data_IF_421676225383
#
_entry.id   IF_421676225383
#
_cell.length_a   1.000
_cell.length_b   1.000
_cell.length_c   1.000
_cell.angle_alpha   90.00
_cell.angle_beta   90.00
_cell.angle_gamma   90.00
#
_symmetry.space_group_name_H-M   'P 1'
#
loop_
_entity.id
_entity.type
_entity.pdbx_description
1 polymer ?
#
# COMPACT_ATOMS: atom_id res chain seq x y z
N UNK A 1 -8.23 -32.18 32.58
CA UNK A 1 -6.92 -32.14 32.50
C UNK A 1 -6.89 -32.52 30.36
N UNK A 2 -7.34 -32.09 29.83
CA UNK A 2 -6.98 -32.39 28.50
C UNK A 2 -5.73 -31.66 28.09
N UNK A 3 -4.56 -32.04 27.53
CA UNK A 3 -2.96 -31.69 27.00
C UNK A 3 -3.47 -31.29 26.08
N UNK A 4 -3.15 -29.90 25.96
CA UNK A 4 -3.21 -29.30 24.66
C UNK A 4 -1.29 -29.52 23.76
N UNK A 5 -1.87 -30.38 22.96
CA UNK A 5 -0.50 -30.50 21.73
C UNK A 5 -0.57 -28.94 21.15
N UNK A 6 0.69 -28.26 21.37
CA UNK A 6 1.30 -27.78 20.64
C UNK A 6 1.71 -28.11 19.31
N UNK A 7 1.13 -28.00 18.16
CA UNK A 7 2.05 -28.25 16.33
C UNK A 7 3.06 -27.31 16.59
N UNK A 8 3.89 -26.86 16.49
CA UNK A 8 5.04 -26.58 16.45
C UNK A 8 5.27 -26.09 14.76
N UNK A 9 5.23 -25.45 14.19
CA UNK A 9 5.13 -24.66 12.60
C UNK A 9 6.46 -24.95 12.79
N UNK A 10 8.15 -25.86 11.99
CA UNK A 10 8.78 -25.29 11.25
C UNK A 10 9.09 -24.52 10.73
N UNK A 11 9.58 -23.11 10.46
CA UNK A 11 10.17 -21.81 9.92
C UNK A 11 10.94 -22.55 8.89
N UNK A 12 11.05 -22.95 7.78
CA UNK A 12 12.37 -23.33 6.67
C UNK A 12 12.25 -21.96 6.35
N UNK A 13 13.72 -21.11 7.02
CA UNK A 13 14.84 -20.50 6.73
C UNK A 13 15.13 -20.58 5.39
N UNK A 14 14.48 -20.46 4.44
CA UNK A 14 15.67 -20.22 3.11
C UNK A 14 16.16 -18.90 3.11
N UNK A 15 17.74 -18.95 3.16
CA UNK A 15 18.66 -18.20 2.98
C UNK A 15 19.11 -17.78 1.51
N UNK A 16 18.94 -16.60 0.79
CA UNK A 16 19.35 -16.06 -0.78
C UNK A 16 20.64 -15.69 -0.33
N UNK A 17 21.50 -16.28 -0.66
CA UNK A 17 22.84 -15.73 -0.73
C UNK A 17 22.79 -14.45 -1.91
N UNK A 18 23.74 -13.32 -1.88
CA UNK A 18 24.26 -12.26 -2.60
C UNK A 18 24.72 -12.90 -3.91
N UNK A 19 23.67 -12.48 -4.72
CA UNK A 19 24.59 -13.18 -6.17
C UNK A 19 25.58 -12.07 -6.64
N UNK A 20 26.81 -12.45 -7.00
CA UNK A 20 27.93 -11.71 -7.61
C UNK A 20 27.61 -11.02 -8.84
N UNK A 21 27.26 -9.82 -9.18
CA UNK A 21 27.42 -9.41 -10.04
C UNK A 21 28.45 -9.89 -10.89
N UNK A 22 28.72 -10.21 -12.12
CA UNK A 22 30.15 -11.05 -12.66
C UNK A 22 30.55 -9.56 -13.37
N UNK A 23 31.88 -8.78 -13.22
CA UNK A 23 32.54 -8.13 -14.18
C UNK A 23 32.71 -8.14 -15.71
N UNK A 24 31.53 -6.75 -15.70
CA UNK A 24 31.90 -6.37 -17.56
C UNK A 24 32.88 -5.78 -17.69
N UNK A 25 33.99 -6.16 -18.73
CA UNK A 25 34.97 -5.69 -18.99
C UNK A 25 34.89 -4.47 -19.30
N UNK A 26 35.55 -3.07 -18.47
CA UNK A 26 35.11 -1.28 -18.67
C UNK A 26 35.96 -0.99 -20.44
N UNK A 27 35.25 -0.90 -20.97
CA UNK A 27 35.91 -0.04 -22.27
C UNK A 27 36.05 1.26 -21.67
N UNK A 28 37.30 2.16 -21.92
CA UNK A 28 37.34 3.36 -21.40
C UNK A 28 36.79 4.29 -22.11
N UNK A 29 36.02 4.77 -21.17
CA UNK A 29 34.95 6.14 -21.95
C UNK A 29 36.43 7.39 -22.15
N UNK A 30 36.33 8.29 -23.17
CA UNK A 30 37.14 9.22 -23.50
C UNK A 30 37.14 10.13 -22.09
N UNK A 31 38.07 11.06 -21.51
CA UNK A 31 38.27 12.09 -20.72
C UNK A 31 37.60 12.80 -21.02
N UNK A 32 36.45 13.34 -20.86
CA UNK A 32 35.45 14.73 -20.50
C UNK A 32 34.20 14.69 -20.57
N UNK A 33 33.34 13.11 -20.80
CA UNK A 33 32.14 12.89 -20.68
C UNK A 33 31.83 12.47 -19.26
N UNK A 34 31.21 13.67 -18.55
CA UNK A 34 30.51 13.37 -17.00
C UNK A 34 29.19 13.20 -17.74
N UNK A 35 28.70 11.68 -17.11
CA UNK A 35 27.41 11.42 -17.29
C UNK A 35 26.69 12.22 -16.08
N UNK A 36 25.80 13.65 -16.59
CA UNK A 36 24.89 13.73 -15.94
C UNK A 36 23.79 12.93 -15.30
N UNK A 37 24.73 12.61 -14.21
CA UNK A 37 23.50 11.65 -13.30
C UNK A 37 22.37 12.28 -13.17
N UNK A 38 21.48 11.04 -13.86
CA UNK A 38 20.18 11.41 -13.48
C UNK A 38 19.86 11.35 -12.32
N UNK A 39 19.16 12.05 -11.69
CA UNK A 39 18.83 11.96 -10.29
C UNK A 39 17.58 10.77 -9.90
N UNK A 40 17.88 10.19 -9.00
CA UNK A 40 17.61 8.58 -8.98
C UNK A 40 16.05 8.88 -9.08
N UNK A 41 14.90 8.02 -9.36
CA UNK A 41 13.80 7.95 -9.65
C UNK A 41 13.08 8.27 -8.14
N UNK A 42 12.03 8.97 -7.92
CA UNK A 42 11.81 9.30 -6.62
C UNK A 42 11.23 7.72 -6.37
N UNK A 43 11.85 7.42 -4.57
CA UNK A 43 11.40 6.09 -4.57
C UNK A 43 10.02 5.84 -4.00
N UNK A 44 9.01 5.58 -4.39
CA UNK A 44 7.79 5.11 -4.14
C UNK A 44 7.45 5.10 -2.82
N UNK A 45 6.08 5.78 -2.34
CA UNK A 45 6.10 6.30 -0.56
C UNK A 45 5.77 4.47 0.04
N UNK A 46 6.27 3.87 0.89
CA UNK A 46 5.59 3.08 1.44
C UNK A 46 4.07 2.67 1.20
N UNK A 47 3.18 3.55 1.81
CA UNK A 47 1.97 3.31 1.08
C UNK A 47 1.57 2.79 0.09
N UNK A 48 2.45 3.48 -1.22
CA UNK A 48 1.91 3.04 -2.64
C UNK A 48 2.38 1.71 -2.41
N UNK A 49 3.62 1.38 -2.49
CA UNK A 49 3.13 -0.54 -2.15
C UNK A 49 2.14 -1.65 -2.09
N UNK A 50 1.09 -0.57 -1.02
CA UNK A 50 0.19 -1.20 -0.54
C UNK A 50 -1.12 -0.80 -1.17
N UNK A 51 -0.81 -0.21 -2.41
CA UNK A 51 -2.45 0.31 -3.33
C UNK A 51 -2.69 -0.63 -4.19
N UNK A 52 -3.94 -1.08 -4.55
CA UNK A 52 -4.45 -1.57 -5.26
C UNK A 52 -5.52 -2.67 -4.38
N UNK A 53 -6.12 -3.08 -5.40
CA UNK A 53 -7.01 -4.60 -4.80
C UNK A 53 -6.74 -5.64 -4.68
N UNK A 54 -7.03 -6.47 -3.76
CA UNK A 54 -6.58 -7.87 -3.76
C UNK A 54 -7.96 -8.56 -3.65
N UNK A 55 -6.98 -10.37 -3.50
CA UNK A 55 -8.24 -11.25 -3.06
C UNK A 55 -7.24 -12.00 -2.50
N UNK A 56 -8.04 -12.96 -2.18
CA UNK A 56 -7.37 -14.04 -0.69
C UNK A 56 -7.58 -14.97 -0.20
N UNK A 57 -7.69 -15.64 0.82
CA UNK A 57 -8.24 -17.03 1.68
C UNK A 57 -7.62 -16.59 2.57
N UNK A 58 -8.49 -17.08 3.50
CA UNK A 58 -8.42 -17.26 5.31
C UNK A 58 -8.84 -18.51 5.87
N UNK A 59 -8.13 -18.78 6.96
CA UNK A 59 -8.45 -19.54 8.00
C UNK A 59 -7.69 -19.27 9.27
N UNK A 60 -8.73 -19.83 10.38
CA UNK A 60 -8.44 -19.56 11.77
C UNK A 60 -9.18 -20.40 12.89
N UNK A 61 -9.35 -19.96 13.90
CA UNK A 61 -10.10 -19.94 15.44
C UNK A 61 -11.06 -18.96 15.61
N UNK A 62 -12.67 -19.52 15.48
CA UNK A 62 -13.41 -18.91 16.19
C UNK A 62 -13.71 -18.86 17.55
N UNK A 63 -14.31 -18.38 18.80
CA UNK A 63 -14.38 -17.93 20.00
C UNK A 63 -15.76 -17.74 19.87
N UNK A 64 -16.83 -18.33 20.80
CA UNK A 64 -18.15 -17.79 20.43
C UNK A 64 -18.50 -17.71 21.67
N UNK A 65 -18.97 -16.83 22.59
CA UNK A 65 -19.62 -16.27 23.80
C UNK A 65 -21.55 -16.19 23.18
N UNK A 66 -21.87 -17.13 23.48
CA UNK A 66 -23.78 -17.20 23.23
C UNK A 66 -23.95 -17.30 24.84
N UNK A 67 -24.82 -15.98 25.22
CA UNK A 67 -25.72 -15.90 26.87
C UNK A 67 -26.74 -16.44 26.08
N UNK A 68 -27.51 -17.22 27.24
CA UNK A 68 -28.99 -17.51 27.10
C UNK A 68 -29.58 -16.79 28.70
N UNK A 69 -30.63 -15.81 28.23
CA UNK A 69 -31.24 -15.30 29.71
C UNK A 69 -32.95 -15.33 29.13
N UNK A 70 -33.52 -16.61 30.18
CA UNK A 70 -34.76 -16.51 30.25
C UNK A 70 -35.35 -15.79 31.32
N UNK A 71 -36.64 -14.73 30.86
CA UNK A 71 -37.01 -13.77 32.19
C UNK A 71 -38.44 -14.05 31.81
N UNK A 72 -39.57 -13.48 32.74
CA UNK A 72 -40.45 -13.42 33.02
C UNK A 72 -41.44 -14.47 32.77
N UNK A 73 -41.18 -15.48 33.45
CA UNK A 73 -42.00 -17.07 33.79
C UNK A 73 -43.11 -16.44 34.44
N UNK A 74 -43.97 -16.12 33.50
CA UNK A 74 -45.53 -16.15 34.23
C UNK A 74 -46.24 -17.86 34.29
N UNK A 75 -46.30 -17.45 35.90
CA UNK A 75 -46.73 -19.05 35.98
C UNK A 75 -48.34 -18.93 36.68
N UNK A 76 -48.88 -19.72 35.30
CA UNK A 76 -50.60 -20.42 36.13
C UNK A 76 -50.55 -20.59 37.74
N UNK A 77 -51.05 -19.85 38.42
CA UNK A 77 -51.19 -19.78 40.14
C UNK A 77 -51.19 -21.10 40.65
N UNK A 78 -51.88 -22.08 40.18
CA UNK A 78 -52.38 -23.46 40.37
C UNK A 78 -51.42 -24.53 39.54
N UNK A 79 -50.78 -24.35 39.11
CA UNK A 79 -49.83 -25.49 38.37
C UNK A 79 -48.43 -25.52 38.61
N UNK A 80 -47.96 -24.90 38.67
CA UNK A 80 -47.01 -25.44 39.51
C UNK A 80 -45.81 -25.01 41.00
N UNK A 81 -45.14 -25.99 40.96
CA UNK A 81 -44.27 -25.57 42.51
C UNK A 81 -44.18 -23.85 42.95
N UNK A 82 -44.57 -23.33 44.42
CA UNK A 82 -43.85 -22.64 44.38
C UNK A 82 -42.24 -22.11 44.30
N UNK A 83 -41.86 -21.35 43.33
CA UNK A 83 -40.20 -21.46 43.31
C UNK A 83 -39.98 -21.25 42.26
N UNK A 84 -40.76 -22.39 41.21
CA UNK A 84 -39.90 -22.42 40.10
C UNK A 84 -40.08 -21.53 39.10
N UNK A 85 -41.00 -20.37 39.09
CA UNK A 85 -40.15 -18.79 38.64
C UNK A 85 -38.66 -18.84 39.01
N UNK A 86 -38.15 -18.88 39.88
CA UNK A 86 -36.77 -18.39 40.59
C UNK A 86 -35.84 -20.09 39.73
N UNK A 87 -36.03 -20.71 39.99
CA UNK A 87 -35.32 -21.98 39.58
C UNK A 87 -34.86 -22.23 38.30
N UNK A 88 -35.73 -21.86 37.61
CA UNK A 88 -35.28 -21.90 36.22
C UNK A 88 -34.80 -20.95 35.15
N UNK A 89 -35.04 -19.99 35.67
CA UNK A 89 -33.60 -18.52 35.31
C UNK A 89 -32.52 -18.98 36.13
N UNK A 90 -32.28 -19.46 36.96
CA UNK A 90 -31.39 -19.20 37.58
C UNK A 90 -30.42 -20.67 37.40
N UNK A 91 -30.90 -21.46 36.59
CA UNK A 91 -30.72 -23.18 35.74
C UNK A 91 -30.45 -22.68 34.50
N UNK A 92 -31.40 -21.55 33.70
CA UNK A 92 -31.41 -21.28 32.25
C UNK A 92 -29.83 -20.39 32.09
N UNK A 93 -29.91 -19.20 32.85
CA UNK A 93 -29.23 -17.68 32.58
C UNK A 93 -27.34 -18.23 32.81
N UNK A 94 -27.29 -18.81 31.77
CA UNK A 94 -25.65 -18.98 31.46
C UNK A 94 -25.25 -18.63 30.13
N UNK A 95 -23.26 -18.19 30.13
CA UNK A 95 -23.00 -18.59 28.80
C UNK A 95 -22.13 -19.12 28.30
N UNK A 96 -22.64 -19.77 27.13
CA UNK A 96 -21.93 -21.23 27.02
C UNK A 96 -20.84 -20.49 25.49
N UNK A 97 -19.92 -21.44 26.22
CA UNK A 97 -18.72 -20.58 25.12
C UNK A 97 -18.50 -21.77 24.22
N UNK A 98 -17.49 -22.00 23.33
CA UNK A 98 -17.50 -22.70 22.37
C UNK A 98 -16.19 -21.68 21.06
N UNK A 99 -15.44 -23.25 20.73
CA UNK A 99 -14.35 -22.89 19.57
C UNK A 99 -14.69 -23.71 18.52
N UNK A 100 -14.41 -23.26 17.62
CA UNK A 100 -14.45 -23.71 16.52
C UNK A 100 -13.61 -23.06 15.38
N UNK A 101 -13.48 -23.97 14.25
CA UNK A 101 -12.47 -23.86 12.87
C UNK A 101 -13.21 -22.80 12.64
N UNK A 102 -12.71 -21.34 11.29
CA UNK A 102 -13.12 -20.52 10.58
C UNK A 102 -12.42 -20.88 8.74
N UNK A 103 -12.65 -20.80 8.12
CA UNK A 103 -12.04 -20.67 6.52
C UNK A 103 -13.28 -19.94 5.84
N UNK A 104 -12.52 -19.12 4.86
CA UNK A 104 -13.00 -18.71 3.39
C UNK A 104 -12.43 -17.71 2.59
N UNK A 105 -13.10 -16.83 1.81
CA UNK A 105 -12.59 -16.40 0.80
C UNK A 105 -12.55 -14.52 1.19
N UNK A 106 -11.53 -13.84 1.28
CA UNK A 106 -11.60 -12.47 1.32
C UNK A 106 -11.19 -11.39 -0.08
N UNK A 107 -11.74 -10.37 -0.05
CA UNK A 107 -11.66 -8.64 -1.06
C UNK A 107 -11.37 -7.78 -0.64
N UNK A 108 -10.32 -7.05 -1.43
CA UNK A 108 -10.84 -5.63 -0.95
C UNK A 108 -9.90 -4.82 -1.90
N UNK A 109 -9.74 -3.63 -1.46
CA UNK A 109 -9.01 -2.93 -1.97
C UNK A 109 -8.46 -1.33 -0.95
N UNK A 110 -7.18 -1.31 -0.88
CA UNK A 110 -6.59 -0.17 -0.43
C UNK A 110 -5.95 0.71 -1.66
N UNK A 111 -6.03 1.67 -0.28
CA UNK A 111 -5.67 3.40 -1.25
C UNK A 111 -4.45 4.13 -0.25
N UNK A 112 -3.32 4.61 -0.90
CA UNK A 112 -2.75 5.45 -0.20
C UNK A 112 -3.36 7.25 -0.28
N UNK A 113 -3.53 7.23 1.06
CA UNK A 113 -4.02 8.41 1.59
C UNK A 113 -2.90 9.51 1.90
N UNK A 114 -1.71 9.20 2.38
CA UNK A 114 -0.43 10.08 3.06
C UNK A 114 0.73 8.70 2.43
N UNK A 115 2.02 9.61 2.43
CA UNK A 115 2.95 8.53 2.03
C UNK A 115 2.90 7.38 3.33
N UNK A 116 2.73 7.24 4.33
CA UNK A 116 2.56 5.72 5.19
C UNK A 116 0.93 5.55 5.36
N UNK A 117 0.10 6.06 5.22
CA UNK A 117 -0.89 6.11 5.98
C UNK A 117 -1.92 5.05 4.45
N UNK A 118 -2.22 4.34 4.62
CA UNK A 118 -3.44 3.22 3.88
C UNK A 118 -4.69 3.29 4.53
N UNK A 119 -5.53 3.53 3.82
CA UNK A 119 -7.14 3.83 3.97
C UNK A 119 -7.57 2.23 3.29
N UNK A 120 -8.57 1.48 3.48
CA UNK A 120 -8.73 0.48 2.32
C UNK A 120 -10.56 -0.21 3.19
N UNK A 121 -11.14 -0.72 2.20
CA UNK A 121 -12.44 -1.55 2.58
C UNK A 121 -12.26 -3.20 2.19
N UNK A 122 -12.38 -4.26 3.21
CA UNK A 122 -12.65 -5.25 2.95
C UNK A 122 -13.76 -6.32 2.93
N UNK A 123 -14.32 -7.12 2.52
CA UNK A 123 -15.15 -7.93 2.84
C UNK A 123 -14.77 -9.58 2.82
N UNK A 124 -15.05 -10.09 3.48
CA UNK A 124 -15.18 -11.45 3.89
C UNK A 124 -16.31 -12.30 3.85
N UNK A 125 -15.91 -13.90 3.35
CA UNK A 125 -17.14 -14.81 3.64
C UNK A 125 -16.58 -16.25 4.55
N UNK A 126 -16.94 -16.15 5.53
CA UNK A 126 -16.17 -17.59 5.78
C UNK A 126 -17.65 -18.90 6.31
N UNK A 127 -17.14 -20.08 6.16
CA UNK A 127 -17.57 -21.27 6.76
C UNK A 127 -17.06 -21.27 7.77
N UNK A 128 -18.04 -21.35 8.78
CA UNK A 128 -17.74 -21.64 10.62
C UNK A 128 -18.16 -22.96 11.34
N UNK A 129 -17.72 -23.58 12.41
CA UNK A 129 -18.08 -24.71 12.69
C UNK A 129 -18.31 -24.21 13.88
N UNK A 130 -18.97 -24.04 14.87
CA UNK A 130 -19.48 -23.75 16.32
C UNK A 130 -20.68 -24.15 16.12
N UNK A 131 -20.52 -25.36 17.12
CA UNK A 131 -21.95 -25.65 17.70
C UNK A 131 -21.35 -26.71 19.43
N UNK A 132 -22.28 -25.83 19.88
CA UNK A 132 -21.76 -26.44 21.08
C UNK A 132 -23.46 -26.56 22.34
N UNK A 133 -23.81 -27.40 22.80
CA UNK A 133 -25.07 -27.35 23.93
C UNK A 133 -24.96 -27.72 24.71
N UNK A 134 -25.43 -27.73 25.60
CA UNK A 134 -25.60 -28.02 27.46
C UNK A 134 -27.57 -28.56 27.95
N UNK A 135 -27.31 -29.52 28.58
CA UNK A 135 -28.15 -30.24 29.71
C UNK A 135 -28.59 -29.93 31.02
N UNK A 136 -29.28 -29.85 31.64
CA UNK A 136 -29.34 -29.50 33.12
C UNK A 136 -30.39 -30.75 33.44
N UNK A 137 -30.56 -31.32 34.46
CA UNK A 137 -31.32 -32.28 34.65
C UNK A 137 -31.56 -32.41 36.15
N UNK A 138 -32.72 -32.76 36.59
CA UNK A 138 -33.40 -32.69 38.62
C UNK A 138 -33.37 -31.49 38.84
N UNK A 139 -33.51 -30.42 38.32
CA UNK A 139 -34.11 -28.79 38.86
C UNK A 139 -34.61 -29.10 40.28
N UNK A 140 -34.85 -30.33 40.63
CA UNK A 140 -35.48 -30.70 42.01
C UNK A 140 -36.80 -29.39 42.55
N UNK A 141 -37.39 -29.61 43.30
CA UNK A 141 -38.28 -29.66 44.17
C UNK A 141 -37.66 -28.39 45.58
N UNK A 142 -37.36 -27.28 45.67
CA UNK A 142 -36.39 -27.15 46.75
C UNK A 142 -37.32 -26.26 47.71
N UNK A 143 -38.65 -26.52 47.59
CA UNK A 143 -39.42 -26.08 48.81
C UNK A 143 -40.13 -27.17 49.48
N UNK A 144 -40.05 -28.15 49.27
CA UNK A 144 -40.51 -29.54 50.29
C UNK A 144 -41.86 -29.80 50.40
N UNK A 145 -42.61 -28.52 48.92
CA UNK A 145 -44.21 -28.96 49.27
C UNK A 145 -44.43 -30.27 47.99
N UNK A 146 -45.76 -30.53 48.28
CA UNK A 146 -46.48 -31.57 47.26
C UNK A 146 -46.42 -30.89 45.91
N UNK A 147 -45.81 -30.44 45.05
CA UNK A 147 -45.41 -29.71 44.09
C UNK A 147 -45.90 -30.84 42.93
N UNK A 148 -47.32 -31.05 42.07
CA UNK A 148 -48.01 -31.76 41.00
C UNK A 148 -46.52 -31.49 39.74
N UNK A 149 -45.83 -30.18 39.49
CA UNK A 149 -45.25 -30.32 38.57
C UNK A 149 -43.83 -29.71 38.88
N UNK A 150 -42.81 -30.29 38.49
CA UNK A 150 -41.31 -29.97 38.49
C UNK A 150 -40.69 -29.97 37.11
N UNK A 151 -39.74 -28.96 37.34
CA UNK A 151 -39.22 -28.57 35.88
C UNK A 151 -37.99 -29.87 35.78
N UNK A 152 -38.24 -30.53 35.12
CA UNK A 152 -36.83 -31.82 35.16
C UNK A 152 -35.52 -32.01 34.09
N UNK A 153 -35.98 -31.36 33.03
CA UNK A 153 -34.77 -30.98 32.50
C UNK A 153 -34.74 -29.85 31.75
N UNK A 154 -33.28 -28.98 31.50
CA UNK A 154 -33.38 -27.88 30.62
C UNK A 154 -32.16 -28.73 29.72
N UNK A 155 -32.02 -28.25 27.90
CA UNK A 155 -31.55 -28.30 27.25
C UNK A 155 -31.44 -26.94 26.25
N UNK A 156 -30.15 -26.37 26.05
CA UNK A 156 -30.10 -25.34 25.21
C UNK A 156 -28.92 -25.88 24.24
N UNK A 157 -28.66 -25.43 22.94
CA UNK A 157 -27.78 -25.85 21.57
C UNK A 157 -27.83 -24.10 21.40
N UNK A 158 -26.76 -23.82 20.85
CA UNK A 158 -26.18 -23.04 19.76
C UNK A 158 -25.68 -23.66 18.69
N UNK A 159 -25.63 -23.08 17.57
CA UNK A 159 -24.78 -23.23 16.39
C UNK A 159 -24.79 -22.13 15.40
N UNK A 160 -23.83 -22.09 14.64
CA UNK A 160 -23.36 -21.11 13.72
C UNK A 160 -22.61 -21.66 12.97
N UNK A 161 -22.89 -21.48 11.31
CA UNK A 161 -22.16 -21.92 10.28
C UNK A 161 -21.45 -21.34 9.10
N UNK A 162 -22.23 -20.50 9.16
CA UNK A 162 -21.10 -19.48 8.28
C UNK A 162 -21.04 -17.38 8.69
N UNK A 163 -20.13 -17.04 8.41
CA UNK A 163 -20.05 -15.46 9.26
C UNK A 163 -19.18 -14.51 7.81
N UNK A 164 -19.84 -13.31 8.07
CA UNK A 164 -19.55 -12.27 6.93
C UNK A 164 -19.28 -11.32 7.79
N UNK A 165 -18.75 -10.35 6.48
CA UNK A 165 -18.25 -8.98 7.08
C UNK A 165 -17.50 -7.85 6.04
N UNK A 166 -18.03 -6.86 6.30
CA UNK A 166 -18.22 -5.39 5.42
C UNK A 166 -17.43 -4.46 6.22
N UNK A 167 -15.75 -4.41 6.06
CA UNK A 167 -15.32 -3.31 6.64
C UNK A 167 -14.60 -2.62 6.47
N UNK A 168 -14.14 -1.39 6.92
CA UNK A 168 -13.34 -0.08 6.32
C UNK A 168 -11.93 -0.39 7.08
N UNK A 169 -10.98 -0.14 6.88
CA UNK A 169 -9.67 -0.37 7.60
C UNK A 169 -8.76 0.72 7.38
N UNK A 170 -7.92 1.26 8.19
CA UNK A 170 -7.27 2.33 8.27
C UNK A 170 -5.55 1.07 8.72
N UNK A 171 -4.31 1.69 8.10
CA UNK A 171 -3.55 1.56 8.40
C UNK A 171 -2.10 2.13 8.44
N UNK A 172 -0.77 1.62 9.29
CA UNK A 172 0.35 2.45 8.98
C UNK A 172 1.46 1.51 7.96
N UNK A 173 2.19 2.05 6.70
CA UNK A 173 2.81 0.86 6.50
C UNK A 173 4.43 1.54 6.38
N UNK A 174 5.05 0.88 6.80
CA UNK A 174 6.53 0.52 7.03
C UNK A 174 7.45 -0.48 5.91
N UNK A 175 7.53 0.17 4.71
CA UNK A 175 8.45 -0.80 4.25
C UNK A 175 7.35 -2.13 3.63
N UNK A 176 8.02 -3.27 3.34
CA UNK A 176 6.88 -4.10 3.81
C UNK A 176 5.54 -4.76 4.82
N UNK A 177 5.50 -3.94 6.07
CA UNK A 177 4.76 -3.71 6.99
C UNK A 177 3.70 -3.47 6.75
N UNK A 178 2.52 -3.73 7.03
CA UNK A 178 1.51 -2.59 7.40
C UNK A 178 0.54 -3.04 8.96
N UNK A 179 0.54 -2.20 9.57
CA UNK A 179 -0.56 -2.71 10.92
C UNK A 179 -1.49 -1.75 10.77
N UNK A 180 -3.31 -2.26 10.72
CA UNK A 180 -3.92 -1.35 10.60
C UNK A 180 -5.42 -2.01 11.66
N UNK A 181 -5.95 -0.90 11.66
CA UNK A 181 -7.12 -1.48 12.40
C UNK A 181 -8.48 -1.35 11.65
N UNK A 182 -9.40 -2.19 11.69
CA UNK A 182 -10.37 -2.45 10.99
C UNK A 182 -11.70 -2.45 11.57
N UNK A 183 -12.75 -2.01 11.15
CA UNK A 183 -14.21 -1.81 11.58
C UNK A 183 -15.29 -1.55 11.01
N UNK A 184 -16.78 -2.50 11.17
CA UNK A 184 -17.82 -2.34 10.13
C UNK A 184 -18.94 -3.19 10.54
N UNK A 185 -19.30 -3.81 9.61
CA UNK A 185 -20.35 -4.95 9.59
C UNK A 185 -20.18 -5.88 10.10
N UNK A 186 -20.84 -7.01 10.58
CA UNK A 186 -20.86 -8.28 10.44
C UNK A 186 -22.16 -8.97 10.71
N UNK A 187 -22.57 -10.25 9.83
CA UNK A 187 -23.44 -10.66 9.25
C UNK A 187 -23.20 -12.11 9.49
N UNK A 188 -23.87 -12.60 10.16
CA UNK A 188 -23.81 -14.52 10.50
C UNK A 188 -25.12 -14.97 10.87
N UNK A 189 -25.20 -16.40 10.23
CA UNK A 189 -26.53 -17.41 10.86
C UNK A 189 -26.02 -17.86 12.46
N UNK A 190 -26.84 -17.40 13.03
CA UNK A 190 -27.03 -17.84 14.23
C UNK A 190 -28.49 -19.32 14.78
N UNK A 191 -28.28 -20.06 15.23
CA UNK A 191 -29.31 -21.07 15.41
C UNK A 191 -29.41 -21.32 17.23
N UNK A 192 -29.94 -21.02 17.91
CA UNK A 192 -30.99 -21.51 19.22
C UNK A 192 -31.86 -22.34 19.10
N UNK A 193 -31.54 -23.35 20.12
CA UNK A 193 -32.15 -24.34 20.30
C UNK A 193 -32.78 -24.09 22.10
N UNK A 194 -34.01 -23.98 22.70
CA UNK A 194 -34.42 -24.44 24.05
C UNK A 194 -35.02 -25.33 24.12
N UNK A 195 -35.21 -26.24 25.26
CA UNK A 195 -35.91 -27.31 24.98
C UNK A 195 -35.85 -27.34 26.94
N UNK A 196 -37.30 -26.88 27.29
CA UNK A 196 -37.69 -27.40 28.95
C UNK A 196 -38.35 -28.45 29.35
N UNK A 197 -38.41 -28.97 30.42
CA UNK A 197 -39.21 -30.51 29.96
C UNK A 197 -39.66 -30.24 31.51
N UNK A 198 -40.81 -30.52 32.15
CA UNK A 198 -41.86 -30.49 33.00
C UNK A 198 -42.35 -31.96 33.32
N UNK A 199 -42.56 -32.61 34.78
CA UNK A 199 -43.20 -33.74 34.75
C UNK A 199 -43.86 -33.94 35.86
N UNK A 200 -44.45 -34.46 36.26
CA UNK A 200 -44.74 -34.73 38.10
C UNK A 200 -43.74 -36.19 38.80
N UNK A 201 -43.11 -36.80 37.29
CA UNK A 201 -42.11 -37.89 37.61
C UNK A 201 -41.30 -37.68 36.49
N UNK A 202 -40.32 -37.95 36.47
CA UNK A 202 -38.95 -38.65 35.15
C UNK A 202 -38.89 -39.54 33.87
N UNK A 203 -40.70 -40.21 34.71
CA UNK A 203 -41.06 -40.95 33.39
C UNK A 203 -41.76 -40.66 32.57
N UNK A 204 -42.87 -39.35 32.70
CA UNK A 204 -43.63 -38.71 31.34
C UNK A 204 -43.25 -37.14 31.36
N UNK A 205 -42.09 -36.42 31.06
CA UNK A 205 -42.05 -35.15 30.81
C UNK A 205 -42.48 -35.00 29.53
N UNK A 206 -43.84 -33.71 30.20
CA UNK A 206 -43.70 -32.66 28.89
C UNK A 206 -42.87 -32.39 28.35
N UNK A 207 -42.17 -32.12 27.04
CA UNK A 207 -41.10 -30.71 27.17
C UNK A 207 -41.64 -29.83 26.01
N UNK A 208 -41.27 -28.38 25.90
CA UNK A 208 -41.38 -27.61 25.66
C UNK A 208 -40.04 -27.64 24.81
N UNK A 209 -40.42 -27.15 23.47
CA UNK A 209 -39.32 -26.58 22.59
C UNK A 209 -39.28 -25.63 21.70
N UNK A 210 -38.55 -24.72 21.57
CA UNK A 210 -38.14 -23.52 21.35
C UNK A 210 -36.73 -23.48 19.95
N UNK A 211 -37.19 -23.42 18.97
CA UNK A 211 -35.99 -23.29 18.04
C UNK A 211 -35.87 -22.14 17.29
N UNK A 212 -34.97 -21.02 17.20
CA UNK A 212 -35.04 -19.71 16.52
C UNK A 212 -33.63 -19.63 16.13
N UNK A 213 -33.34 -19.91 14.65
CA UNK A 213 -32.38 -19.57 13.45
C UNK A 213 -33.02 -17.88 12.91
N UNK A 214 -31.84 -17.17 12.60
CA UNK A 214 -31.98 -16.02 12.05
C UNK A 214 -30.62 -16.10 11.54
N UNK A 215 -30.22 -14.92 10.39
CA UNK A 215 -29.69 -13.94 10.15
C UNK A 215 -29.31 -12.84 11.03
N UNK A 216 -28.34 -12.76 11.77
CA UNK A 216 -27.97 -11.66 12.14
C UNK A 216 -27.12 -10.27 11.86
N UNK A 217 -27.26 -9.27 12.69
CA UNK A 217 -26.54 -7.97 12.28
C UNK A 217 -25.86 -7.82 13.11
N UNK A 218 -24.56 -7.07 13.05
CA UNK A 218 -24.07 -7.06 14.32
C UNK A 218 -22.95 -5.85 13.38
N UNK A 219 -21.77 -5.56 14.61
CA UNK A 219 -20.93 -4.83 14.13
C UNK A 219 -19.44 -5.56 14.46
N UNK A 220 -18.11 -5.19 13.75
CA UNK A 220 -17.21 -6.21 14.14
C UNK A 220 -16.38 -4.92 14.34
N UNK A 221 -15.51 -5.14 15.49
CA UNK A 221 -14.08 -4.39 14.94
C UNK A 221 -12.44 -5.13 15.69
N UNK A 222 -11.47 -4.36 14.83
CA UNK A 222 -10.15 -5.20 15.23
C UNK A 222 -9.09 -4.86 14.91
N UNK A 223 -8.09 -5.47 14.64
CA UNK A 223 -6.88 -5.16 14.19
C UNK A 223 -5.81 -6.94 13.72
N UNK A 224 -4.55 -5.75 12.79
CA UNK A 224 -4.03 -6.84 12.13
C UNK A 224 -2.70 -6.55 11.40
N UNK A 225 -1.99 -7.41 11.34
CA UNK A 225 -0.54 -7.01 10.64
C UNK A 225 -0.40 -7.93 9.23
N UNK A 226 -0.15 -7.05 8.23
CA UNK A 226 -0.04 -7.62 7.21
C UNK A 226 1.14 -7.44 6.50
N UNK A 227 2.35 -8.62 5.52
CA UNK A 227 3.21 -8.86 5.39
C UNK A 227 3.47 -8.94 3.85
N UNK A 228 3.85 -8.07 3.15
CA UNK A 228 4.29 -7.85 1.65
C UNK A 228 5.35 -9.02 1.44
N UNK A 229 5.08 -10.54 1.35
CA UNK A 229 6.28 -11.48 0.91
C UNK A 229 6.51 -11.28 -0.60
N UNK A 230 6.21 -10.35 -1.60
CA UNK A 230 6.34 -9.58 -3.04
C UNK A 230 5.74 -8.98 -3.36
N UNK A 231 5.94 -7.85 -4.66
CA UNK A 231 4.69 -7.25 -4.80
C UNK A 231 3.14 -7.62 -5.13
N UNK A 232 3.49 -9.42 -5.43
CA UNK A 232 2.38 -9.77 -5.87
C UNK A 232 1.18 -10.47 -4.52
N UNK A 233 2.15 -10.57 -3.61
CA UNK A 233 1.38 -11.62 -2.25
C UNK A 233 1.64 -11.06 -0.99
N UNK A 234 0.95 -11.07 -0.30
CA UNK A 234 1.02 -11.17 1.30
C UNK A 234 0.41 -12.08 2.21
N UNK A 235 0.88 -12.03 3.39
CA UNK A 235 0.38 -12.96 4.63
C UNK A 235 -0.14 -11.76 5.49
N UNK A 236 -1.21 -11.99 6.37
CA UNK A 236 -1.73 -11.46 6.98
C UNK A 236 -2.00 -11.84 8.49
N UNK A 237 -2.21 -11.35 9.71
CA UNK A 237 -2.67 -11.93 10.88
C UNK A 237 -3.51 -10.89 11.72
N UNK A 238 -4.68 -11.50 11.75
CA UNK A 238 -5.61 -10.70 12.07
C UNK A 238 -6.73 -10.89 13.44
N UNK A 239 -7.17 -10.42 14.44
CA UNK A 239 -8.01 -10.72 14.95
C UNK A 239 -9.27 -9.65 15.31
N UNK A 240 -10.05 -10.28 15.19
CA UNK A 240 -11.44 -9.67 15.09
C UNK A 240 -12.50 -9.62 16.54
N UNK A 241 -12.87 -8.75 17.00
CA UNK A 241 -14.12 -9.04 17.60
C UNK A 241 -15.55 -8.73 16.89
N UNK A 242 -16.53 -9.58 16.99
CA UNK A 242 -17.87 -9.10 16.34
C UNK A 242 -18.80 -9.68 17.67
N UNK A 243 -19.97 -8.63 17.25
CA UNK A 243 -21.28 -8.57 18.41
C UNK A 243 -22.01 -8.49 17.48
N UNK A 244 -23.27 -9.38 17.39
CA UNK A 244 -23.76 -10.47 16.87
C UNK A 244 -25.30 -9.58 17.48
N UNK A 245 -25.80 -9.04 17.98
CA UNK A 245 -26.55 -7.95 19.51
C UNK A 245 -27.60 -9.51 20.11
N UNK A 246 -28.70 -9.00 20.09
CA UNK A 246 -29.61 -10.31 20.92
C UNK A 246 -30.83 -10.36 20.10
N UNK A 247 -31.58 -11.62 20.86
CA UNK A 247 -32.54 -11.87 20.19
C UNK A 247 -33.62 -12.23 21.25
N UNK A 248 -34.94 -12.02 21.20
CA UNK A 248 -35.92 -12.18 22.11
C UNK A 248 -36.89 -13.00 21.15
N UNK A 249 -37.24 -13.88 21.94
CA UNK A 249 -38.55 -15.38 21.50
C UNK A 249 -39.03 -15.46 23.04
N UNK A 250 -40.31 -16.16 22.40
CA UNK A 250 -41.00 -16.52 23.45
C UNK A 250 -41.37 -18.06 22.92
N UNK A 251 -41.57 -18.72 24.12
CA UNK A 251 -42.81 -20.11 24.32
C UNK A 251 -43.67 -20.39 25.32
N UNK A 252 -44.16 -20.91 25.09
CA UNK A 252 -45.67 -21.38 25.72
C UNK A 252 -45.04 -22.56 26.22
N UNK A 253 -45.32 -22.80 27.33
CA UNK A 253 -44.86 -24.50 28.39
C UNK A 253 -46.23 -25.02 28.71
N UNK A 254 -46.65 -25.92 27.92
CA UNK A 254 -48.30 -26.69 28.56
C UNK A 254 -47.92 -27.37 28.97
N UNK A 255 -48.73 -27.92 29.94
CA UNK A 255 -48.79 -29.38 30.66
C UNK A 255 -50.32 -29.89 30.58
N UNK A 256 -50.30 -31.36 30.35
CA UNK A 256 -51.50 -31.90 30.07
C UNK A 256 -51.68 -32.77 31.64
N UNK A 257 -52.53 -32.51 32.21
CA UNK A 257 -52.92 -32.94 33.65
C UNK A 257 -54.46 -33.51 33.45
N UNK A 258 -54.20 -34.90 33.23
CA UNK A 258 -55.85 -35.67 33.86
C UNK A 258 -56.73 -35.35 32.19
N UNK A 259 -55.84 -35.83 30.81
CA UNK A 259 -55.99 -35.57 30.15
C UNK A 259 -56.97 -33.87 29.09
N UNK A 260 -56.19 -32.78 30.42
CA UNK A 260 -56.41 -31.68 29.75
C UNK A 260 -54.95 -30.96 29.63
N UNK A 261 -55.31 -29.84 28.42
CA UNK A 261 -53.35 -29.12 28.25
C UNK A 261 -53.92 -27.98 28.57
N UNK A 262 -53.31 -27.37 29.33
CA UNK A 262 -53.30 -26.02 29.77
C UNK A 262 -51.78 -25.16 29.53
N UNK A 263 -52.14 -23.85 29.12
CA UNK A 263 -50.75 -23.01 29.22
C UNK A 263 -50.42 -23.12 30.47
N UNK A 264 -49.17 -23.22 30.92
CA UNK A 264 -48.54 -23.65 32.65
C UNK A 264 -47.34 -22.28 32.90
N UNK A 265 -47.14 -22.34 31.53
CA UNK A 265 -45.70 -21.06 31.40
C UNK A 265 -45.43 -20.17 30.09
N UNK A 266 -45.50 -19.13 30.21
CA UNK A 266 -44.64 -18.46 28.76
C UNK A 266 -43.02 -17.81 29.41
N UNK A 267 -42.30 -18.00 28.92
CA UNK A 267 -40.79 -18.00 28.80
C UNK A 267 -40.38 -17.25 27.71
N UNK A 268 -39.91 -16.43 28.21
CA UNK A 268 -39.12 -15.09 27.09
C UNK A 268 -37.92 -15.59 27.48
N UNK A 269 -37.32 -15.92 26.01
CA UNK A 269 -35.60 -16.02 26.13
C UNK A 269 -35.06 -15.43 24.97
N UNK A 270 -34.08 -14.82 26.12
CA UNK A 270 -32.99 -13.72 25.13
C UNK A 270 -31.63 -13.95 24.96
N UNK A 271 -31.15 -14.23 23.54
CA UNK A 271 -29.66 -14.77 23.38
C UNK A 271 -28.59 -13.52 22.88
N UNK A 272 -27.65 -13.32 23.80
CA UNK A 272 -27.06 -12.70 22.91
C UNK A 272 -25.50 -13.56 22.20
N UNK A 273 -24.86 -12.88 21.44
CA UNK A 273 -23.85 -13.36 20.52
C UNK A 273 -22.47 -12.57 20.35
N UNK A 274 -21.46 -13.09 20.60
CA UNK A 274 -20.25 -12.68 20.73
C UNK A 274 -19.99 -13.33 20.31
N UNK A 275 -18.49 -13.19 18.80
CA UNK A 275 -17.86 -13.70 18.84
C UNK A 275 -16.35 -13.06 18.59
N UNK A 276 -15.20 -14.05 19.03
CA UNK A 276 -13.53 -13.32 18.80
C UNK A 276 -13.27 -14.40 17.76
N UNK A 277 -12.33 -13.58 16.41
CA UNK A 277 -11.54 -14.55 15.76
C UNK A 277 -10.43 -14.03 15.75
N UNK A 278 -9.86 -15.41 15.72
CA UNK A 278 -8.49 -15.51 15.26
C UNK A 278 -7.97 -16.09 13.89
N UNK A 279 -7.34 -15.31 13.06
CA UNK A 279 -7.32 -15.55 11.60
C UNK A 279 -5.62 -15.40 11.33
N UNK A 280 -5.17 -16.19 10.48
CA UNK A 280 -4.51 -15.75 9.30
C UNK A 280 -5.22 -16.01 7.51
N UNK A 281 -4.63 -14.61 6.86
CA UNK A 281 -5.04 -14.99 5.32
C UNK A 281 -3.74 -14.57 4.51
N UNK A 282 -4.24 -15.12 3.43
CA UNK A 282 -3.01 -15.06 2.14
C UNK A 282 -3.53 -14.23 1.13
N UNK A 283 -2.64 -12.88 0.82
CA UNK A 283 -3.59 -12.36 -0.10
C UNK A 283 -2.87 -12.62 -1.56
N UNK A 284 -3.86 -12.11 -2.86
CA UNK A 284 -2.72 -11.91 -3.88
C UNK A 284 -3.63 -10.46 -4.47
N UNK A 285 -2.31 -9.68 -4.70
CA UNK A 285 -2.44 -7.94 -5.03
C UNK A 285 -2.59 -7.87 -6.19
N UNK A 286 -3.56 -7.71 -6.55
CA UNK A 286 -3.55 -7.24 -8.80
C UNK A 286 -2.49 -5.86 -8.53
N UNK A 287 -1.79 -6.04 -9.47
CA UNK A 287 -0.51 -5.04 -9.62
C UNK A 287 -1.27 -3.52 -10.15
N UNK A 288 -1.23 -2.58 -8.99
CA UNK A 288 -1.11 -1.45 -9.62
C UNK A 288 -1.09 -0.76 -11.01
N UNK A 289 -1.79 -0.64 -12.20
CA UNK A 289 -1.46 0.08 -13.18
C UNK A 289 -0.24 0.49 -13.24
N UNK A 290 1.04 0.49 -13.94
CA UNK A 290 2.03 1.39 -14.25
C UNK A 290 1.84 2.52 -13.91
N UNK A 291 2.25 3.27 -12.86
CA UNK A 291 2.21 4.74 -13.08
C UNK A 291 2.43 5.54 -14.41
N UNK A 292 1.63 6.18 -15.02
CA UNK A 292 1.53 6.61 -16.38
C UNK A 292 3.42 7.11 -16.43
N UNK A 293 3.77 6.86 -17.62
CA UNK A 293 5.10 7.61 -17.82
C UNK A 293 5.38 8.89 -16.98
N UNK A 294 6.42 9.16 -16.31
CA UNK A 294 6.68 10.40 -16.10
C UNK A 294 6.47 11.15 -17.49
N UNK A 295 6.09 12.38 -17.42
CA UNK A 295 6.19 13.27 -18.38
C UNK A 295 7.94 13.83 -18.80
N UNK A 296 8.17 12.37 -20.01
CA UNK A 296 9.71 12.54 -20.71
C UNK A 296 10.19 14.28 -19.83
N UNK A 297 10.59 14.61 -19.47
CA UNK A 297 11.03 16.20 -19.28
C UNK A 297 12.13 16.39 -20.26
N UNK A 298 10.81 16.86 -20.77
CA UNK A 298 11.45 17.34 -22.34
C UNK A 298 13.06 17.75 -22.62
N UNK A 299 13.78 17.01 -22.52
CA UNK A 299 15.69 17.08 -23.06
C UNK A 299 15.67 18.76 -23.68
N UNK A 300 16.18 19.11 -22.71
CA UNK A 300 16.58 20.43 -23.38
C UNK A 300 17.10 20.22 -24.52
N UNK A 301 16.75 21.08 -25.56
CA UNK A 301 17.08 20.69 -27.03
C UNK A 301 18.93 20.86 -27.15
N UNK A 302 19.77 20.21 -28.05
CA UNK A 302 21.56 20.00 -27.35
C UNK A 302 21.52 21.52 -27.43
N UNK A 303 22.28 22.13 -26.75
CA UNK A 303 22.94 23.39 -26.79
C UNK A 303 23.51 23.20 -27.83
N UNK A 304 23.29 24.68 -29.35
CA UNK A 304 23.46 25.27 -30.31
C UNK A 304 24.93 24.69 -30.62
N UNK A 305 25.42 23.74 -31.73
CA UNK A 305 27.01 23.88 -31.90
C UNK A 305 27.45 25.04 -32.15
N UNK A 306 28.56 25.65 -31.79
CA UNK A 306 29.06 27.31 -31.74
C UNK A 306 29.17 26.95 -33.34
N UNK A 307 28.91 28.61 -33.41
CA UNK A 307 29.27 28.59 -34.78
C UNK A 307 30.35 29.62 -35.02
N UNK A 308 31.25 29.31 -35.90
CA UNK A 308 32.75 29.56 -36.10
C UNK A 308 32.82 30.11 -37.44
N UNK A 309 33.56 31.71 -37.50
CA UNK A 309 33.80 32.43 -38.75
C UNK A 309 35.11 32.73 -38.60
N UNK A 310 35.90 32.23 -39.78
CA UNK A 310 37.00 32.09 -40.17
C UNK A 310 37.78 33.47 -41.24
N UNK A 311 38.64 34.03 -40.35
CA UNK A 311 38.90 35.54 -41.50
C UNK A 311 40.38 35.72 -41.46
N UNK A 312 40.86 35.30 -42.81
CA UNK A 312 42.41 34.88 -43.23
C UNK A 312 43.19 36.56 -43.21
N UNK A 313 44.33 36.48 -43.19
CA UNK A 313 45.19 37.55 -43.19
C UNK A 313 46.47 37.11 -44.32
N UNK A 314 46.87 38.25 -45.62
CA UNK A 314 48.08 38.19 -46.32
C UNK A 314 49.16 38.01 -45.00
N UNK A 315 50.35 37.56 -46.12
CA UNK A 315 51.54 37.04 -45.02
C UNK A 315 51.80 38.79 -44.65
N UNK A 316 52.50 38.95 -43.18
CA UNK A 316 52.87 39.84 -42.68
C UNK A 316 51.74 41.23 -42.40
N UNK A 317 50.85 40.78 -42.28
CA UNK A 317 50.31 41.55 -42.81
C UNK A 317 48.57 41.97 -41.49
N UNK A 318 47.86 42.57 -41.12
CA UNK A 318 47.38 42.61 -39.89
C UNK A 318 45.81 43.56 -40.30
N UNK A 319 46.09 44.29 -41.49
CA UNK A 319 44.90 44.72 -42.25
C UNK A 319 43.79 43.65 -42.86
N UNK A 320 42.78 44.14 -41.90
CA UNK A 320 41.00 42.46 -43.07
C UNK A 320 41.75 43.08 -44.69
N UNK A 321 41.56 41.66 -45.54
CA UNK A 321 41.02 41.51 -46.79
C UNK A 321 39.10 42.23 -47.18
N UNK A 322 39.26 42.93 -48.30
CA UNK A 322 37.96 42.58 -48.33
C UNK A 322 36.69 41.74 -48.26
N UNK A 323 37.32 39.97 -49.00
CA UNK A 323 36.86 38.85 -48.12
C UNK A 323 36.69 39.20 -46.75
N UNK A 324 37.89 38.98 -46.32
CA UNK A 324 37.96 39.29 -44.87
C UNK A 324 36.92 40.06 -43.88
N UNK A 325 36.58 41.21 -45.16
CA UNK A 325 35.71 42.15 -43.94
C UNK A 325 33.92 41.26 -44.66
N UNK A 326 33.80 40.91 -45.38
CA UNK A 326 32.53 40.13 -45.38
C UNK A 326 32.10 39.37 -44.44
N UNK A 327 33.23 38.15 -44.23
CA UNK A 327 33.26 37.53 -43.33
C UNK A 327 32.33 38.26 -41.70
N UNK A 328 33.49 39.32 -41.74
CA UNK A 328 32.96 39.75 -39.97
C UNK A 328 31.69 40.49 -40.37
N UNK A 329 31.25 40.87 -41.48
CA UNK A 329 30.09 41.50 -41.50
C UNK A 329 29.27 40.34 -41.28
N UNK A 330 29.40 38.89 -41.58
CA UNK A 330 28.25 38.06 -41.30
C UNK A 330 28.00 37.55 -40.20
N UNK A 331 29.92 37.45 -39.01
CA UNK A 331 29.56 37.18 -37.79
C UNK A 331 28.77 38.36 -37.00
N UNK A 332 29.26 39.54 -37.37
CA UNK A 332 28.12 40.37 -36.69
C UNK A 332 26.97 40.50 -37.04
N UNK A 333 26.61 40.23 -38.04
CA UNK A 333 24.96 40.13 -38.63
C UNK A 333 24.02 38.63 -38.19
N UNK A 334 25.19 37.88 -37.45
CA UNK A 334 24.77 36.46 -36.74
C UNK A 334 24.50 36.44 -35.30
N UNK A 335 25.55 37.65 -34.97
CA UNK A 335 25.77 38.03 -33.69
C UNK A 335 23.95 38.50 -33.08
N UNK A 336 23.46 40.13 -34.56
CA UNK A 336 22.48 40.54 -34.16
C UNK A 336 21.20 40.03 -34.00
N UNK A 337 21.59 38.98 -34.93
CA UNK A 337 20.08 38.19 -34.95
C UNK A 337 19.78 37.01 -34.33
N UNK A 338 20.81 36.60 -33.16
CA UNK A 338 20.42 36.00 -31.81
C UNK A 338 20.18 36.49 -30.63
N UNK A 339 20.19 35.61 -29.59
CA UNK A 339 20.52 35.70 -27.96
C UNK A 339 21.94 36.60 -27.59
N UNK A 340 21.78 37.79 -27.06
CA UNK A 340 22.91 38.41 -26.63
C UNK A 340 24.04 37.32 -26.22
N UNK A 341 24.92 37.26 -26.66
CA UNK A 341 26.15 36.24 -25.95
C UNK A 341 27.83 36.17 -26.14
N UNK A 342 28.73 35.77 -25.64
CA UNK A 342 30.07 36.47 -25.85
C UNK A 342 30.49 35.46 -26.81
N UNK A 343 31.24 36.70 -27.84
CA UNK A 343 32.32 36.42 -28.33
C UNK A 343 34.26 36.23 -28.32
N UNK A 344 34.19 35.47 -28.25
CA UNK A 344 35.68 35.04 -28.77
C UNK A 344 36.60 35.15 -30.32
N UNK A 345 37.68 36.09 -30.20
CA UNK A 345 37.87 36.86 -31.10
C UNK A 345 39.68 36.35 -31.43
N UNK A 346 40.30 35.04 -31.75
CA UNK A 346 40.75 34.55 -31.47
C UNK A 346 41.97 34.76 -32.46
N UNK A 347 42.85 35.33 -32.55
CA UNK A 347 44.28 35.42 -33.44
C UNK A 347 45.37 34.59 -33.79
N UNK A 348 46.08 34.02 -34.94
CA UNK A 348 46.97 33.27 -34.91
C UNK A 348 47.42 33.70 -35.98
N UNK A 349 48.93 33.01 -36.08
CA UNK A 349 49.89 33.66 -37.45
C UNK A 349 50.62 32.36 -37.99
N UNK A 350 51.25 32.20 -39.23
CA UNK A 350 51.95 30.94 -39.13
C UNK A 350 53.38 30.82 -38.52
N UNK A 351 54.49 29.91 -39.06
CA UNK A 351 55.32 30.26 -38.39
C UNK A 351 56.47 30.83 -39.23
N UNK A 352 56.82 31.87 -39.73
CA UNK A 352 57.46 32.18 -40.59
C UNK A 352 57.98 33.39 -39.86
N UNK A 353 57.88 33.42 -38.35
CA UNK A 353 58.66 34.44 -37.84
C UNK A 353 59.08 34.35 -36.21
N UNK A 354 59.49 35.20 -35.46
CA UNK A 354 59.87 34.88 -34.35
C UNK A 354 58.18 34.73 -33.24
N UNK A 355 58.38 33.86 -32.32
CA UNK A 355 57.16 33.56 -31.28
C UNK A 355 56.67 35.26 -30.81
N UNK A 356 57.48 35.97 -30.33
CA UNK A 356 57.58 37.57 -30.19
C UNK A 356 56.66 37.89 -31.14
N UNK A 357 57.23 38.03 -32.05
CA UNK A 357 56.84 38.51 -33.36
C UNK A 357 55.44 38.53 -33.78
N UNK A 358 54.98 37.09 -33.88
CA UNK A 358 53.69 36.18 -33.76
C UNK A 358 52.90 36.53 -33.06
N UNK A 359 53.19 36.51 -32.09
CA UNK A 359 52.22 37.02 -30.56
C UNK A 359 51.94 38.24 -30.82
N UNK A 360 51.92 39.49 -30.94
CA UNK A 360 52.03 40.34 -31.22
C UNK A 360 51.01 40.70 -32.94
N UNK A 361 51.47 40.07 -33.52
CA UNK A 361 50.90 40.23 -34.75
C UNK A 361 49.28 39.37 -34.61
N UNK A 362 49.15 38.57 -34.23
CA UNK A 362 48.16 37.74 -33.89
C UNK A 362 46.92 38.68 -33.11
N UNK A 363 47.39 39.42 -32.43
CA UNK A 363 46.88 40.12 -31.12
C UNK A 363 46.46 41.14 -31.85
N UNK A 364 47.58 41.79 -32.41
CA UNK A 364 46.95 43.18 -34.01
C UNK A 364 45.95 42.79 -34.54
N UNK A 365 45.81 41.11 -35.48
CA UNK A 365 44.78 41.24 -35.96
C UNK A 365 43.67 40.60 -35.52
N UNK A 366 43.47 39.89 -34.30
CA UNK A 366 42.64 39.83 -33.26
C UNK A 366 41.84 41.35 -32.96
N UNK A 367 42.59 42.61 -32.62
CA UNK A 367 42.45 43.77 -32.57
C UNK A 367 41.64 44.13 -33.55
N UNK A 368 42.18 43.87 -34.72
CA UNK A 368 41.83 45.20 -36.05
C UNK A 368 40.39 44.37 -36.18
N UNK A 369 40.07 43.00 -36.18
CA UNK A 369 39.20 42.47 -36.20
C UNK A 369 37.57 42.76 -35.38
N UNK A 370 38.15 42.75 -34.09
CA UNK A 370 37.34 43.40 -32.89
C UNK A 370 36.89 44.53 -33.40
N UNK A 371 37.93 45.84 -33.42
CA UNK A 371 37.09 46.86 -33.96
C UNK A 371 36.46 46.65 -35.18
N UNK A 372 36.35 46.34 -35.85
CA UNK A 372 35.06 46.40 -37.58
C UNK A 372 34.53 45.62 -37.28
N UNK A 373 34.47 44.72 -36.26
CA UNK A 373 32.39 44.59 -35.13
C UNK A 373 31.77 45.18 -34.75
N UNK A 374 33.13 45.94 -33.86
CA UNK A 374 32.80 47.11 -33.29
C UNK A 374 31.63 48.27 -33.67
N UNK A 375 32.46 48.32 -35.26
CA UNK A 375 32.13 49.31 -36.09
C UNK A 375 30.36 49.08 -36.80
N UNK A 376 30.43 47.95 -36.40
CA UNK A 376 29.69 47.23 -37.06
C UNK A 376 28.52 46.67 -35.83
N UNK A 377 28.27 47.30 -34.76
CA UNK A 377 27.16 47.59 -33.74
C UNK A 377 27.36 46.48 -32.83
N UNK A 378 28.22 45.22 -32.61
CA UNK A 378 28.92 44.49 -31.89
C UNK A 378 29.64 45.28 -30.53
N UNK A 379 28.77 45.08 -29.43
CA UNK A 379 29.64 45.77 -28.13
C UNK A 379 31.07 45.20 -27.47
N UNK A 380 31.79 45.94 -27.38
CA UNK A 380 32.95 45.38 -27.18
C UNK A 380 33.38 44.66 -25.92
N UNK A 381 32.77 45.18 -25.08
CA UNK A 381 32.21 44.19 -23.58
C UNK A 381 31.75 42.55 -23.94
N UNK A 382 31.56 42.59 -24.82
CA UNK A 382 31.20 41.50 -25.32
C UNK A 382 31.65 40.33 -26.00
N UNK A 383 32.92 40.88 -26.24
CA UNK A 383 34.17 40.15 -27.27
C UNK A 383 35.12 40.18 -26.51
N UNK A 384 36.16 38.97 -25.74
CA UNK A 384 37.18 38.59 -25.86
C UNK A 384 38.01 38.11 -26.41
N UNK A 385 38.97 38.95 -26.51
CA UNK A 385 40.01 39.52 -27.58
C UNK A 385 41.72 38.55 -27.05
N UNK A 386 41.98 37.80 -27.88
CA UNK A 386 43.28 37.07 -27.56
C UNK A 386 44.18 37.16 -28.95
N UNK A 387 45.36 36.69 -28.72
CA UNK A 387 46.24 35.93 -30.04
C UNK A 387 47.34 35.28 -28.98
N UNK A 388 47.29 34.25 -29.97
CA UNK A 388 47.99 32.92 -29.85
C UNK A 388 49.40 32.76 -30.82
N UNK A 389 49.71 33.42 -31.20
CA UNK A 389 50.54 33.71 -32.07
C UNK A 389 51.10 32.90 -32.78
N UNK A 390 51.98 31.76 -32.85
CA UNK A 390 52.11 30.79 -33.59
C UNK A 390 51.44 29.36 -33.12
N UNK A 391 50.99 29.58 -32.06
CA UNK A 391 50.64 28.06 -31.45
C UNK A 391 48.96 27.77 -32.07
N UNK A 392 48.80 26.50 -32.28
CA UNK A 392 47.28 25.63 -32.37
C UNK A 392 47.26 26.39 -33.76
N UNK A 393 48.05 25.85 -34.78
CA UNK A 393 48.52 25.89 -36.22
C UNK A 393 47.15 24.78 -36.36
N UNK A 394 46.68 25.31 -37.48
CA UNK A 394 45.30 25.02 -38.07
C UNK A 394 46.00 23.72 -39.26
N UNK A 395 47.24 23.84 -39.55
CA UNK A 395 48.25 22.80 -40.38
C UNK A 395 48.99 22.84 -40.02
N UNK A 396 49.65 21.77 -39.08
CA UNK A 396 50.97 21.61 -38.67
C UNK A 396 52.25 22.00 -39.81
N UNK A 397 52.88 22.54 -39.64
CA UNK A 397 54.46 23.24 -40.34
C UNK A 397 54.95 23.20 -39.74
N UNK A 398 56.52 23.18 -40.30
CA UNK A 398 57.80 23.30 -39.71
C UNK A 398 57.95 24.94 -39.31
N UNK A 399 59.12 25.12 -38.86
CA UNK A 399 59.36 26.51 -38.55
C UNK A 399 59.82 27.25 -39.43
N UNK A 400 59.50 28.54 -39.54
CA UNK A 400 59.97 29.32 -41.20
C UNK A 400 58.93 28.91 -41.85
N UNK A 401 57.79 28.26 -41.54
CA UNK A 401 57.07 28.23 -43.42
C UNK A 401 55.70 28.90 -43.07
N UNK A 402 56.03 29.77 -44.15
CA UNK A 402 54.55 30.43 -44.92
C UNK A 402 53.30 29.47 -45.27
N UNK A 403 52.35 29.48 -44.17
CA UNK A 403 51.13 28.55 -44.43
C UNK A 403 49.87 29.81 -43.78
N UNK A 404 49.17 30.53 -45.48
CA UNK A 404 47.79 30.75 -45.17
C UNK A 404 46.72 30.73 -44.84
N UNK A 405 46.74 29.15 -44.25
CA UNK A 405 45.64 28.51 -43.17
C UNK A 405 45.87 29.02 -41.57
N UNK A 406 47.12 29.16 -41.81
CA UNK A 406 47.32 29.55 -40.34
C UNK A 406 47.15 31.08 -39.99
N UNK A 407 47.44 31.80 -40.98
CA UNK A 407 47.42 33.11 -40.58
C UNK A 407 45.42 33.62 -40.83
N UNK A 408 45.14 33.63 -39.71
CA UNK A 408 44.11 33.51 -39.61
C UNK A 408 43.41 34.23 -38.03
N UNK A 409 42.41 34.70 -37.71
CA UNK A 409 41.29 34.97 -36.98
C UNK A 409 40.30 34.32 -36.70
N UNK A 410 40.02 33.65 -35.56
CA UNK A 410 38.52 33.12 -35.46
C UNK A 410 37.53 33.74 -34.79
N UNK A 411 36.49 33.73 -35.24
CA UNK A 411 35.44 34.32 -34.28
C UNK A 411 34.49 33.55 -34.20
N UNK A 412 34.30 32.83 -32.86
CA UNK A 412 33.39 31.69 -32.32
C UNK A 412 32.18 32.28 -31.31
N UNK A 413 30.50 32.33 -31.75
CA UNK A 413 30.01 32.21 -31.07
C UNK A 413 29.44 30.95 -29.78
N UNK A 414 29.49 31.45 -28.65
CA UNK A 414 29.06 30.40 -27.71
C UNK A 414 27.30 30.93 -26.88
#
# INVERSE_FOLDING_TARGET
MKKILLAGAALLAVSVGPVLADDVPGGALAPGMQLAQMPPPPMASPAMAWSGCYVGLNGGGAFANSTFRWTNILEAPTAFAPGAATVLPAAANKTLSDSGFLGGGQAGCNFAALPSIVLGFEGDFDGVSLSTSRSATSLGNTNGGPATIVPGAIREKFSQNWFSTARARVGYATGSLLFYGTGGLAISNASFFDQVCFGPTAAVPSCNTKSTGSTRVGWTAGAGLEWLLNPAWSVKLEYLYANLGSTASQSVAVVTATGVTVPAATINHNHTLDDNIVRVGFNYHFAPPPPPPAPMAQMAPPPAAPVVFIVFFDWDKDSITPEGMQIVQQAASAYKSGAPVQIQVTGYTDRSGSAGYNQRLSERRANNVAKAMAALGVPREQMMVSGHGENDNRVPTADGVREPQNRRVEIVKS
#
